data_IF_503012511916
#
_entry.id   IF_503012511916
#
_cell.length_a   1.000
_cell.length_b   1.000
_cell.length_c   1.000
_cell.angle_alpha   90.00
_cell.angle_beta   90.00
_cell.angle_gamma   90.00
#
_symmetry.space_group_name_H-M   'P 1'
#
loop_
_entity.id
_entity.type
_entity.pdbx_description
1 polymer ?
#
# COMPACT_ATOMS: atom_id res chain seq x y z
N UNK A 1 -44.66 16.60 32.03
CA UNK A 1 -43.69 16.27 31.73
C UNK A 1 -43.71 16.50 30.10
N UNK A 2 -42.50 16.93 30.04
CA UNK A 2 -41.29 16.14 29.56
C UNK A 2 -41.00 15.88 28.30
N UNK A 3 -40.74 15.96 27.10
CA UNK A 3 -39.67 15.44 25.93
C UNK A 3 -39.22 16.70 25.42
N UNK A 4 -38.41 17.84 25.45
CA UNK A 4 -37.53 18.07 24.84
C UNK A 4 -36.62 17.22 23.60
N UNK A 5 -36.73 17.20 22.62
CA UNK A 5 -36.57 16.65 21.35
C UNK A 5 -34.76 17.32 21.32
N UNK A 6 -34.02 16.29 21.81
CA UNK A 6 -32.30 16.77 21.55
C UNK A 6 -32.27 16.39 20.53
N UNK A 7 -32.21 17.57 19.20
CA UNK A 7 -31.58 17.09 18.11
C UNK A 7 -29.68 17.13 18.05
N UNK A 8 -29.39 16.20 19.09
CA UNK A 8 -28.00 15.84 18.67
C UNK A 8 -27.31 15.84 17.41
N UNK A 9 -26.94 16.82 17.06
CA UNK A 9 -25.92 17.22 16.03
C UNK A 9 -24.96 16.03 16.23
N UNK A 10 -24.89 15.04 16.06
CA UNK A 10 -23.25 14.38 15.94
C UNK A 10 -23.01 14.91 14.84
N UNK A 11 -22.43 15.98 14.62
CA UNK A 11 -21.27 15.95 13.90
C UNK A 11 -20.07 15.79 14.60
N UNK A 12 -19.50 14.47 14.70
CA UNK A 12 -18.38 13.77 14.73
C UNK A 12 -17.58 14.21 13.86
N UNK A 13 -16.80 15.54 13.70
CA UNK A 13 -15.37 15.92 13.00
C UNK A 13 -14.81 14.89 12.93
N UNK A 14 -14.78 13.74 11.93
CA UNK A 14 -13.88 13.24 11.21
C UNK A 14 -13.27 14.10 10.72
N UNK A 15 -12.04 14.71 11.40
CA UNK A 15 -10.67 15.22 10.81
C UNK A 15 -10.18 13.88 9.74
N UNK A 16 -10.58 13.86 8.93
CA UNK A 16 -10.36 13.19 7.26
C UNK A 16 -9.03 13.34 7.27
N UNK A 17 -8.23 13.22 7.84
CA UNK A 17 -6.51 13.29 7.93
C UNK A 17 -5.88 12.67 6.35
N UNK A 18 -7.05 11.65 6.30
CA UNK A 18 -6.69 11.36 4.58
C UNK A 18 -6.86 12.40 3.91
N UNK A 19 -8.13 13.50 3.73
CA UNK A 19 -8.50 14.08 2.78
C UNK A 19 -7.63 14.96 2.87
N UNK A 20 -7.42 15.43 3.90
CA UNK A 20 -5.73 16.78 4.18
C UNK A 20 -4.82 16.43 3.12
N UNK A 21 -4.51 14.83 3.55
CA UNK A 21 -3.06 14.39 3.35
C UNK A 21 -3.27 14.17 1.52
N UNK A 22 -4.69 13.57 1.29
CA UNK A 22 -4.83 13.49 -0.60
C UNK A 22 -4.68 15.16 -0.80
N UNK A 23 -5.26 16.30 -0.20
CA UNK A 23 -5.71 17.28 -1.17
C UNK A 23 -4.06 17.82 -1.00
N UNK A 24 -3.33 18.29 -0.59
CA UNK A 24 -1.46 18.84 -1.12
C UNK A 24 -0.80 17.96 -1.88
N UNK A 25 -1.17 16.31 -2.17
CA UNK A 25 -0.03 15.68 -3.40
C UNK A 25 -1.03 15.64 -4.72
N UNK A 26 -0.21 15.93 -5.44
CA UNK A 26 0.06 16.07 -6.92
C UNK A 26 -0.74 14.89 -7.32
N UNK A 27 -1.35 15.08 -8.64
CA UNK A 27 -2.24 14.30 -9.13
C UNK A 27 -1.78 12.93 -9.26
N UNK A 28 -0.60 12.72 -9.61
CA UNK A 28 -0.37 11.65 -10.17
C UNK A 28 0.28 10.69 -8.81
N UNK A 29 0.63 11.82 -7.47
CA UNK A 29 1.15 11.12 -6.09
C UNK A 29 0.34 10.17 -5.77
N UNK A 30 -1.27 10.72 -5.58
CA UNK A 30 -2.57 10.59 -5.44
C UNK A 30 -3.06 9.80 -6.13
N UNK A 31 -2.86 9.51 -7.32
CA UNK A 31 -2.99 8.12 -7.96
C UNK A 31 -2.18 6.77 -7.44
N UNK A 32 -0.99 7.05 -7.57
CA UNK A 32 0.03 6.34 -7.22
C UNK A 32 -0.38 5.88 -5.52
N UNK A 33 -1.39 6.22 -4.41
CA UNK A 33 -1.40 6.60 -3.70
C UNK A 33 -2.40 5.53 -3.08
N UNK A 34 -3.51 5.87 -4.09
CA UNK A 34 -4.75 4.91 -4.23
C UNK A 34 -4.47 3.67 -4.64
N UNK A 35 -3.23 3.43 -5.73
CA UNK A 35 -3.30 2.10 -6.27
C UNK A 35 -2.57 1.23 -5.01
N UNK A 36 -1.69 1.94 -4.03
CA UNK A 36 -1.40 1.19 -2.94
C UNK A 36 -2.47 0.61 -2.01
N UNK A 37 -2.84 1.49 -1.26
CA UNK A 37 -4.40 1.26 -0.52
C UNK A 37 -5.06 0.03 -1.24
N UNK A 38 -5.64 0.13 -2.56
CA UNK A 38 -6.12 -0.75 -3.17
C UNK A 38 -5.72 -2.12 -3.23
N UNK A 39 -3.59 -1.78 -3.11
CA UNK A 39 -3.22 -3.45 -2.70
C UNK A 39 -3.50 -4.22 -1.92
N UNK A 40 -2.92 -3.16 -0.89
CA UNK A 40 -2.85 -3.44 0.23
C UNK A 40 -4.67 -4.02 1.09
N UNK A 41 -5.49 -3.49 0.83
CA UNK A 41 -6.75 -3.87 0.68
C UNK A 41 -7.16 -5.62 0.32
N UNK A 42 -6.33 -5.60 -0.66
CA UNK A 42 -6.47 -6.96 -1.33
C UNK A 42 -5.76 -7.79 -0.99
N UNK A 43 -4.76 -7.61 -0.18
CA UNK A 43 -3.88 -8.52 0.42
C UNK A 43 -4.10 -9.01 1.94
N UNK A 44 -5.10 -7.70 2.80
CA UNK A 44 -5.09 -7.92 4.06
C UNK A 44 -5.60 -9.22 3.99
N UNK A 45 -7.21 -9.65 3.58
CA UNK A 45 -7.57 -10.86 4.03
C UNK A 45 -6.74 -12.02 3.84
N UNK A 46 -5.81 -11.98 2.79
CA UNK A 46 -4.53 -13.27 2.43
C UNK A 46 -3.65 -13.09 3.44
N UNK A 47 -3.25 -12.00 4.04
CA UNK A 47 -1.96 -11.85 5.02
C UNK A 47 -3.28 -12.44 6.58
N UNK A 48 -4.14 -11.73 6.96
CA UNK A 48 -4.85 -13.03 8.08
C UNK A 48 -5.01 -14.26 8.21
N UNK A 49 -5.29 -14.62 7.07
CA UNK A 49 -5.45 -16.22 6.68
C UNK A 49 -4.14 -16.11 6.95
N UNK A 50 -3.05 -16.30 6.55
CA UNK A 50 -1.71 -16.80 6.36
C UNK A 50 -1.22 -16.54 8.21
N UNK A 51 -1.52 -15.62 8.93
CA UNK A 51 -1.27 -15.65 10.47
C UNK A 51 -1.86 -16.27 11.12
N UNK A 52 -3.11 -17.16 10.89
CA UNK A 52 -3.39 -18.10 11.34
C UNK A 52 -3.33 -19.01 11.15
N UNK A 53 -2.46 -19.76 9.88
CA UNK A 53 -2.53 -21.08 9.45
C UNK A 53 -1.21 -21.26 10.13
N UNK A 54 -0.45 -22.57 9.80
CA UNK A 54 0.71 -23.12 9.99
C UNK A 54 1.61 -22.03 9.19
N UNK A 55 3.02 -21.63 9.95
CA UNK A 55 4.01 -20.86 9.38
C UNK A 55 4.42 -21.66 7.76
N UNK A 56 4.61 -20.38 7.15
CA UNK A 56 4.88 -20.53 5.38
C UNK A 56 6.20 -20.77 5.32
N UNK A 57 6.97 -21.40 4.53
CA UNK A 57 8.26 -21.89 3.98
C UNK A 57 8.49 -20.11 2.87
N UNK A 58 9.95 -20.24 3.19
CA UNK A 58 9.90 -18.95 2.43
C UNK A 58 10.07 -18.80 0.94
N UNK A 59 9.38 -20.11 0.13
CA UNK A 59 9.29 -20.03 -1.09
C UNK A 59 7.73 -19.65 -1.28
N UNK A 60 7.02 -19.77 -0.28
CA UNK A 60 5.46 -19.47 -0.38
C UNK A 60 5.64 -17.97 0.30
N UNK A 61 6.13 -17.62 1.29
CA UNK A 61 6.22 -16.21 1.36
C UNK A 61 6.94 -14.91 -0.13
N UNK A 62 7.64 -15.61 -0.43
CA UNK A 62 8.58 -15.11 -2.03
C UNK A 62 7.20 -15.13 -3.09
N UNK A 63 6.56 -16.33 -3.11
CA UNK A 63 4.98 -16.36 -3.96
C UNK A 63 3.94 -15.26 -3.59
N UNK A 64 3.68 -14.76 -1.99
CA UNK A 64 2.77 -14.64 -0.91
C UNK A 64 2.44 -12.92 -1.63
N UNK A 65 2.99 -12.49 -2.42
CA UNK A 65 2.59 -11.14 -2.76
C UNK A 65 1.84 -11.07 -4.41
N UNK A 66 2.10 -12.41 -5.00
CA UNK A 66 1.78 -12.94 -6.11
C UNK A 66 -0.30 -12.89 -6.00
N UNK A 67 -1.11 -13.13 -4.81
CA UNK A 67 -2.10 -13.53 -4.28
C UNK A 67 -2.94 -12.35 -5.42
N UNK A 68 -2.74 -11.08 -5.34
CA UNK A 68 -3.46 -10.52 -5.91
C UNK A 68 -2.87 -9.39 -7.45
N UNK A 69 -2.84 -10.07 -8.48
CA UNK A 69 -2.10 -10.08 -9.67
C UNK A 69 -2.64 -8.95 -10.23
N UNK A 70 -3.61 -8.26 -10.25
CA UNK A 70 -4.44 -6.88 -10.64
C UNK A 70 -3.79 -5.91 -10.34
N UNK A 71 -4.43 -5.83 -8.65
CA UNK A 71 -3.89 -4.87 -8.32
C UNK A 71 -2.40 -4.94 -8.01
N UNK A 72 -1.57 -5.74 -7.98
CA UNK A 72 -0.40 -6.06 -8.48
C UNK A 72 0.53 -5.01 -9.31
N UNK A 73 -0.40 -5.56 -10.41
CA UNK A 73 0.23 -4.90 -11.85
C UNK A 73 -0.13 -3.59 -11.99
N UNK A 74 -1.30 -3.23 -11.12
CA UNK A 74 -1.88 -1.42 -10.95
C UNK A 74 -0.66 -0.64 -9.92
N UNK A 75 -0.80 -1.21 -9.40
CA UNK A 75 -0.11 -0.22 -7.90
C UNK A 75 1.49 -0.55 -8.63
N UNK A 76 2.08 -1.69 -9.35
CA UNK A 76 3.10 -1.56 -10.30
C UNK A 76 3.25 -0.22 -11.57
N UNK A 77 2.38 -0.21 -12.17
CA UNK A 77 2.22 1.02 -13.06
C UNK A 77 1.92 2.11 -12.68
N UNK A 78 1.26 2.63 -11.55
CA UNK A 78 1.34 4.07 -10.95
C UNK A 78 2.61 4.68 -10.47
N UNK A 79 3.41 3.47 -9.76
CA UNK A 79 4.37 4.02 -9.53
C UNK A 79 5.80 4.08 -10.31
N UNK A 80 5.70 3.09 -11.31
CA UNK A 80 6.61 3.67 -12.73
C UNK A 80 6.12 4.71 -13.73
N UNK A 81 5.00 5.15 -13.23
CA UNK A 81 4.66 6.63 -13.65
C UNK A 81 4.55 7.84 -13.35
N UNK A 82 4.95 7.69 -12.12
CA UNK A 82 5.05 8.68 -10.81
C UNK A 82 6.16 9.65 -11.28
N UNK A 83 6.09 11.23 -11.53
CA UNK A 83 7.31 11.46 -12.06
C UNK A 83 8.20 11.64 -10.62
N UNK A 84 9.67 12.01 -10.75
CA UNK A 84 10.49 12.15 -9.75
C UNK A 84 10.87 12.90 -8.54
N UNK A 85 10.34 14.42 -9.31
CA UNK A 85 9.58 15.78 -8.72
C UNK A 85 8.79 15.27 -7.80
N UNK A 86 7.50 14.17 -7.66
CA UNK A 86 6.39 13.98 -6.53
C UNK A 86 7.12 13.00 -5.74
N UNK A 87 8.26 12.82 -5.48
CA UNK A 87 9.17 12.15 -4.54
C UNK A 87 9.42 13.20 -3.63
N UNK A 88 9.02 13.39 -2.69
CA UNK A 88 9.26 13.87 -1.59
C UNK A 88 10.41 13.31 -0.23
N UNK A 89 11.77 13.74 -0.20
CA UNK A 89 12.80 13.45 0.61
C UNK A 89 13.66 12.46 -0.29
N UNK A 90 14.67 12.13 0.46
CA UNK A 90 16.16 11.29 -0.06
C UNK A 90 15.18 10.35 -1.25
N UNK A 91 15.06 10.49 -2.76
CA UNK A 91 15.51 9.70 -3.96
C UNK A 91 15.79 8.75 -3.78
N UNK A 92 15.09 7.03 -3.84
CA UNK A 92 16.08 5.99 -3.98
C UNK A 92 16.53 5.70 -4.69
N UNK A 93 18.04 5.15 -4.68
CA UNK A 93 18.60 4.41 -6.14
C UNK A 93 17.17 3.82 -6.93
N UNK A 94 16.23 3.28 -6.42
CA UNK A 94 15.34 2.12 -6.81
C UNK A 94 14.34 3.12 -7.93
N UNK A 95 13.80 4.45 -7.35
CA UNK A 95 13.44 5.65 -8.06
C UNK A 95 14.19 6.25 -9.49
N UNK A 96 15.26 6.02 -9.83
CA UNK A 96 16.14 6.38 -10.52
C UNK A 96 16.29 5.34 -11.51
N UNK A 97 15.72 4.78 -11.85
CA UNK A 97 15.43 3.53 -12.94
C UNK A 97 15.06 4.31 -14.49
N UNK A 98 15.69 4.34 -15.29
CA UNK A 98 15.27 5.77 -16.54
C UNK A 98 14.65 4.81 -17.55
N UNK A 99 14.47 3.75 -17.92
CA UNK A 99 13.48 2.66 -18.18
C UNK A 99 12.68 2.21 -17.66
N UNK A 100 11.24 2.35 -18.46
CA UNK A 100 9.92 2.43 -17.78
C UNK A 100 9.78 0.93 -17.58
N UNK A 101 10.11 -0.24 -18.43
CA UNK A 101 9.66 -1.47 -18.15
C UNK A 101 10.96 -1.93 -17.31
N UNK A 102 12.00 -1.60 -16.88
CA UNK A 102 12.95 -2.11 -15.72
C UNK A 102 12.23 -1.90 -14.74
N UNK A 103 11.87 -0.47 -14.49
CA UNK A 103 11.07 0.18 -13.42
C UNK A 103 9.78 -0.10 -13.04
N UNK A 104 9.56 -0.28 -14.17
CA UNK A 104 7.86 -1.35 -14.01
C UNK A 104 8.12 -2.60 -13.27
N UNK A 105 9.01 -3.59 -13.98
CA UNK A 105 9.27 -4.78 -13.21
C UNK A 105 10.35 -4.66 -11.93
N UNK A 106 10.56 -3.75 -11.54
CA UNK A 106 11.18 -2.93 -10.40
C UNK A 106 10.19 -3.24 -9.40
N UNK A 107 9.33 -2.12 -9.41
CA UNK A 107 7.88 -1.99 -8.46
C UNK A 107 7.39 -3.12 -8.69
N UNK A 108 7.39 -4.41 -9.78
CA UNK A 108 6.34 -5.33 -9.28
C UNK A 108 6.85 -6.50 -8.49
N UNK A 109 8.40 -6.43 -8.54
CA UNK A 109 9.25 -7.31 -7.53
C UNK A 109 8.71 -6.76 -6.15
N UNK A 110 9.28 -4.99 -6.05
CA UNK A 110 9.38 -4.91 -4.69
C UNK A 110 7.92 -5.12 -3.82
N UNK A 111 6.99 -4.78 -4.62
CA UNK A 111 5.04 -4.69 -4.18
C UNK A 111 5.18 -6.25 -3.56
N UNK A 112 5.76 -7.18 -4.18
CA UNK A 112 5.16 -9.17 -4.26
C UNK A 112 6.06 -8.98 -2.83
N UNK A 113 6.80 -8.17 -2.98
CA UNK A 113 7.81 -8.74 -1.61
C UNK A 113 8.01 -7.78 -0.34
N UNK A 114 6.83 -7.23 0.06
CA UNK A 114 6.57 -6.01 0.54
C UNK A 114 6.03 -6.79 2.14
N UNK A 115 5.13 -7.96 1.78
CA UNK A 115 4.75 -8.47 3.18
C UNK A 115 5.61 -9.61 3.50
N UNK A 116 6.66 -9.68 3.01
CA UNK A 116 7.68 -10.97 3.54
C UNK A 116 8.28 -10.67 5.21
N UNK A 117 8.57 -9.81 5.50
CA UNK A 117 9.08 -9.32 7.17
C UNK A 117 7.47 -9.66 7.83
N UNK A 118 6.37 -9.31 7.46
CA UNK A 118 4.97 -9.92 8.55
C UNK A 118 4.62 -11.39 8.71
N UNK A 119 5.64 -12.44 7.46
CA UNK A 119 5.23 -13.52 7.32
C UNK A 119 5.91 -14.27 7.96
N UNK A 120 7.53 -14.22 7.93
CA UNK A 120 8.49 -14.78 8.28
C UNK A 120 8.26 -14.51 9.47
N UNK A 121 9.03 -16.08 10.69
CA UNK A 121 9.16 -16.45 11.76
C UNK A 121 9.91 -15.32 12.10
N UNK A 122 9.80 -14.71 12.71
CA UNK A 122 11.40 -13.65 13.55
C UNK A 122 11.44 -12.13 12.83
N UNK A 123 10.25 -11.96 12.22
CA UNK A 123 10.14 -10.30 11.83
C UNK A 123 11.03 -10.60 10.30
N UNK A 124 10.97 -9.07 10.00
CA UNK A 124 12.46 -8.39 9.21
C UNK A 124 13.73 -9.06 9.76
N UNK A 125 14.49 -9.87 8.91
CA UNK A 125 16.30 -9.70 9.29
C UNK A 125 16.60 -8.04 9.47
N UNK A 126 17.11 -7.56 10.47
CA UNK A 126 17.72 -6.68 10.53
C UNK A 126 18.96 -6.60 9.53
N UNK A 127 18.70 -5.88 8.32
CA UNK A 127 19.87 -5.70 7.67
C UNK A 127 21.11 -4.54 8.34
#
# INVERSE_FOLDING_TARGET
MRAAFALIFLVAACSDGEAEMLADMSLSERTSYEAIKTFNNCMRPHIALAKRGPALSDRQIDEFGQKCPVELEQVAQSMAKRPLSSFHGSISNDEWIPDFDERLAHYRKSFAGSFSCELRPGGCPVL
#
